data_IF_653421651112
#
_entry.id   IF_653421651112
#
_cell.length_a   1.000
_cell.length_b   1.000
_cell.length_c   1.000
_cell.angle_alpha   90.00
_cell.angle_beta   90.00
_cell.angle_gamma   90.00
#
_symmetry.space_group_name_H-M   'P 1'
#
loop_
_entity.id
_entity.type
_entity.pdbx_description
1 polymer ?
#
# COMPACT_ATOMS: atom_id res chain seq x y z
N UNK A 1 -15.06 7.80 -39.81
CA UNK A 1 -13.84 7.81 -39.60
C UNK A 1 -13.97 8.72 -38.09
N UNK A 2 -13.10 8.47 -37.65
CA UNK A 2 -13.02 9.09 -36.42
C UNK A 2 -11.46 8.96 -36.34
N UNK A 3 -11.14 10.17 -35.31
CA UNK A 3 -9.60 10.14 -35.66
C UNK A 3 -9.33 9.77 -34.36
N UNK A 4 -8.24 8.82 -34.27
CA UNK A 4 -7.91 8.99 -32.95
C UNK A 4 -6.32 9.94 -32.98
N UNK A 5 -6.71 10.51 -32.01
CA UNK A 5 -5.04 11.34 -31.07
C UNK A 5 -4.76 10.73 -30.17
N UNK A 6 -3.02 10.35 -30.73
CA UNK A 6 -2.20 9.48 -30.32
C UNK A 6 -1.62 10.58 -29.30
N UNK A 7 -1.89 10.57 -27.86
CA UNK A 7 -1.67 11.53 -27.21
C UNK A 7 0.29 10.84 -26.69
N UNK A 8 1.21 11.55 -27.29
CA UNK A 8 2.70 11.21 -27.18
C UNK A 8 2.64 11.87 -25.93
N UNK A 9 2.71 10.94 -24.60
CA UNK A 9 3.43 11.25 -23.55
C UNK A 9 5.03 11.78 -23.60
N UNK A 10 5.61 13.08 -23.43
CA UNK A 10 6.99 13.42 -23.35
C UNK A 10 7.51 12.75 -22.55
N UNK A 11 8.06 11.63 -22.96
CA UNK A 11 9.86 11.08 -22.96
C UNK A 11 10.53 12.29 -22.30
N UNK A 12 10.77 12.55 -21.74
CA UNK A 12 11.38 13.39 -20.18
C UNK A 12 12.95 12.94 -20.91
N UNK A 13 13.42 12.79 -22.06
CA UNK A 13 14.86 12.70 -22.56
C UNK A 13 15.23 13.97 -22.35
N UNK A 14 16.06 14.72 -21.64
CA UNK A 14 16.98 15.89 -21.92
C UNK A 14 17.05 16.71 -20.27
N UNK A 15 18.42 16.49 -20.14
CA UNK A 15 19.48 17.49 -19.45
C UNK A 15 20.76 17.05 -19.45
N UNK A 16 22.17 17.57 -19.98
CA UNK A 16 22.81 17.23 -20.66
C UNK A 16 23.82 17.55 -19.35
N UNK A 17 24.77 17.01 -19.50
CA UNK A 17 26.21 17.47 -18.97
C UNK A 17 26.54 18.10 -17.57
N UNK A 18 26.95 16.79 -16.99
CA UNK A 18 27.59 17.13 -15.64
C UNK A 18 28.76 16.62 -15.52
N UNK A 19 29.99 17.66 -15.94
CA UNK A 19 31.62 16.97 -15.56
C UNK A 19 31.69 16.04 -14.35
N UNK A 20 32.32 14.81 -14.74
CA UNK A 20 32.92 13.59 -13.59
C UNK A 20 32.36 13.52 -12.24
N UNK A 21 30.98 14.35 -11.91
CA UNK A 21 30.33 14.21 -10.61
C UNK A 21 30.51 12.67 -10.76
N UNK A 22 31.21 11.79 -9.17
CA UNK A 22 30.66 10.26 -9.60
C UNK A 22 28.78 10.62 -8.68
N UNK A 23 28.32 10.21 -9.63
CA UNK A 23 26.46 10.32 -10.08
C UNK A 23 26.56 9.39 -8.57
N UNK A 24 25.84 9.64 -7.63
CA UNK A 24 25.21 8.91 -6.29
C UNK A 24 24.67 7.23 -6.74
N UNK A 25 24.78 6.78 -6.52
CA UNK A 25 24.15 5.47 -6.47
C UNK A 25 22.73 5.22 -6.20
N UNK A 26 22.26 5.89 -5.76
CA UNK A 26 20.34 6.81 -5.59
C UNK A 26 20.34 6.98 -7.23
N UNK A 27 20.24 8.08 -7.02
CA UNK A 27 20.39 8.67 -8.66
C UNK A 27 20.66 7.97 -9.61
N UNK A 28 21.73 6.72 -9.80
CA UNK A 28 21.55 5.46 -10.53
C UNK A 28 20.37 4.66 -10.60
N UNK A 29 20.09 4.75 -9.48
CA UNK A 29 18.83 3.95 -9.47
C UNK A 29 17.48 4.23 -9.43
N UNK A 30 17.76 5.84 -10.13
CA UNK A 30 16.46 6.69 -10.45
C UNK A 30 15.79 7.21 -9.64
N UNK A 31 16.43 7.54 -8.23
CA UNK A 31 15.87 8.66 -7.36
C UNK A 31 16.31 9.80 -7.53
N UNK A 32 15.24 10.38 -6.98
CA UNK A 32 15.59 12.01 -7.11
C UNK A 32 16.04 12.83 -6.13
N UNK A 33 16.64 13.85 -5.80
CA UNK A 33 17.48 14.41 -4.92
C UNK A 33 16.50 14.12 -3.53
N UNK A 34 15.46 14.73 -3.67
CA UNK A 34 14.52 14.72 -2.10
C UNK A 34 14.10 13.34 -1.95
N UNK A 35 13.93 12.64 -3.05
CA UNK A 35 13.65 10.98 -2.69
C UNK A 35 15.16 10.25 -1.93
N UNK A 36 15.45 10.83 -2.33
CA UNK A 36 17.20 10.04 -1.22
C UNK A 36 17.03 10.61 0.06
N UNK A 37 17.25 11.50 -0.04
CA UNK A 37 16.88 12.33 1.37
C UNK A 37 16.17 11.73 2.25
N UNK A 38 14.69 11.92 1.93
CA UNK A 38 13.28 10.98 2.41
C UNK A 38 13.82 10.07 3.10
N UNK A 39 14.91 9.07 2.26
CA UNK A 39 14.68 7.53 2.34
C UNK A 39 16.01 7.60 3.18
N UNK A 40 16.92 8.34 2.76
CA UNK A 40 18.24 8.23 4.06
C UNK A 40 17.47 8.53 5.86
N UNK A 41 16.56 9.32 5.62
CA UNK A 41 16.53 10.36 6.87
C UNK A 41 15.26 8.87 7.31
N UNK A 42 14.20 8.19 6.67
CA UNK A 42 13.58 7.02 6.82
C UNK A 42 14.81 5.68 7.25
N UNK A 43 16.05 5.84 7.47
CA UNK A 43 16.89 4.81 7.56
C UNK A 43 16.81 3.67 6.36
N UNK A 44 16.58 3.79 5.63
CA UNK A 44 16.79 2.72 4.31
C UNK A 44 17.69 2.82 3.59
N UNK A 45 18.42 1.74 2.93
CA UNK A 45 19.26 1.14 2.36
C UNK A 45 18.97 1.33 0.99
N UNK A 46 20.15 1.29 0.25
CA UNK A 46 19.92 1.98 -1.14
C UNK A 46 19.42 -0.12 -1.91
N UNK A 47 20.17 -0.82 -1.03
CA UNK A 47 19.83 -2.16 -1.70
C UNK A 47 18.25 -2.53 -1.25
N UNK A 48 17.90 -2.31 -0.49
CA UNK A 48 16.38 -2.89 -0.09
C UNK A 48 15.53 -1.71 -0.92
N UNK A 49 15.53 -0.63 -1.39
CA UNK A 49 15.37 -0.10 -2.17
C UNK A 49 15.05 -0.09 -3.67
N UNK A 50 16.33 -0.55 -4.45
CA UNK A 50 16.26 -1.79 -5.71
C UNK A 50 15.54 -2.81 -5.49
N UNK A 51 15.25 -3.13 -4.09
CA UNK A 51 14.01 -4.67 -4.00
C UNK A 51 12.91 -4.08 -4.52
N UNK A 52 12.22 -2.70 -3.43
CA UNK A 52 11.02 -2.31 -3.82
C UNK A 52 11.19 -1.96 -5.19
N UNK A 53 11.90 -1.33 -5.97
CA UNK A 53 11.86 -0.96 -7.30
C UNK A 53 10.91 -1.66 -8.29
N UNK A 54 9.71 -1.00 -8.71
CA UNK A 54 9.19 -1.32 -9.28
C UNK A 54 8.47 -0.55 -10.23
N UNK A 55 8.40 -0.90 -11.48
CA UNK A 55 8.08 0.03 -12.36
C UNK A 55 6.87 0.73 -12.57
N UNK A 56 6.00 0.25 -11.69
CA UNK A 56 4.61 0.95 -11.01
C UNK A 56 4.46 1.26 -10.02
N UNK A 57 5.73 1.24 -9.15
CA UNK A 57 5.01 1.81 -7.66
C UNK A 57 6.41 2.95 -7.69
N UNK A 58 5.52 4.14 -7.00
CA UNK A 58 6.04 5.51 -6.93
C UNK A 58 7.08 5.41 -5.15
N UNK A 59 8.08 6.21 -5.52
CA UNK A 59 8.94 5.99 -4.18
C UNK A 59 8.39 6.11 -3.41
N UNK A 60 7.37 7.18 -2.87
CA UNK A 60 6.46 7.68 -2.40
C UNK A 60 5.53 6.19 -1.51
N UNK A 61 4.70 5.37 -2.61
CA UNK A 61 4.26 4.48 -2.40
C UNK A 61 4.96 3.59 -1.63
N UNK A 62 6.37 3.16 -2.14
CA UNK A 62 7.15 2.51 -1.46
C UNK A 62 7.54 2.38 0.07
N UNK A 63 7.28 3.97 0.43
CA UNK A 63 7.75 4.64 2.17
C UNK A 63 6.32 4.32 2.61
N UNK A 64 5.30 4.80 1.98
CA UNK A 64 3.70 4.11 2.67
C UNK A 64 4.05 2.84 3.05
N UNK A 65 4.18 1.71 1.81
CA UNK A 65 3.68 0.40 2.06
C UNK A 65 4.57 0.10 3.28
N UNK A 66 6.05 0.46 3.51
CA UNK A 66 6.78 0.24 4.48
C UNK A 66 5.87 0.63 5.85
N UNK A 67 5.90 1.75 6.04
CA UNK A 67 5.20 2.78 7.24
C UNK A 67 4.16 1.80 7.76
N UNK A 68 3.29 1.73 7.23
CA UNK A 68 2.27 0.28 6.98
C UNK A 68 2.63 -1.32 7.83
N UNK A 69 4.06 -1.39 8.28
CA UNK A 69 5.00 -2.54 8.36
C UNK A 69 4.06 -3.49 7.42
N UNK A 70 4.25 -3.50 6.21
CA UNK A 70 4.37 -4.39 5.31
C UNK A 70 5.90 -4.79 4.76
N UNK A 71 6.49 -6.05 4.87
CA UNK A 71 7.43 -6.79 3.62
C UNK A 71 7.15 -6.66 2.63
N UNK A 72 8.50 -6.54 1.51
CA UNK A 72 8.09 -5.90 0.11
C UNK A 72 7.48 -7.18 -0.21
N UNK A 73 7.86 -8.88 0.01
CA UNK A 73 7.21 -9.65 -0.14
C UNK A 73 5.64 -9.52 -0.46
N UNK A 74 5.16 -8.68 0.71
CA UNK A 74 3.76 -8.60 1.14
C UNK A 74 2.93 -7.81 0.40
N UNK A 75 3.91 -6.73 0.31
CA UNK A 75 3.66 -5.35 -0.33
C UNK A 75 3.42 -6.00 -2.18
N UNK A 76 4.25 -6.81 -2.56
CA UNK A 76 4.27 -7.55 -4.23
C UNK A 76 2.76 -8.24 -4.22
N UNK A 77 2.68 -9.37 -3.19
CA UNK A 77 1.57 -9.59 -3.40
C UNK A 77 0.21 -8.94 -3.35
N UNK A 78 -0.16 -7.89 -2.74
CA UNK A 78 -0.88 -7.13 -2.47
C UNK A 78 -1.18 -6.51 -4.19
N UNK A 79 -0.03 -6.08 -4.15
CA UNK A 79 -0.51 -5.36 -5.74
C UNK A 79 -0.76 -5.83 -6.73
N UNK A 80 0.15 -7.36 -6.83
CA UNK A 80 -0.26 -8.40 -7.65
C UNK A 80 -1.95 -8.63 -7.60
N UNK A 81 -2.20 -8.75 -6.57
CA UNK A 81 -3.46 -8.81 -6.21
C UNK A 81 -4.91 -7.68 -6.81
N UNK A 82 -4.01 -6.69 -6.70
CA UNK A 82 -4.93 -5.70 -7.34
C UNK A 82 -4.87 -4.30 -5.98
N UNK A 83 -4.42 -4.85 -5.04
CA UNK A 83 -4.54 -3.36 -4.03
C UNK A 83 -3.51 -2.87 -4.09
N UNK A 84 -3.70 -1.51 -4.30
CA UNK A 84 -2.26 -0.57 -4.43
C UNK A 84 -2.26 0.83 -2.94
N UNK A 85 -3.40 0.56 -1.96
CA UNK A 85 -2.90 1.38 -1.36
C UNK A 85 -3.01 0.39 0.10
N UNK A 86 -1.57 0.44 0.55
CA UNK A 86 -1.45 -0.02 2.13
C UNK A 86 -2.31 -0.22 3.48
N UNK A 87 -3.18 1.33 3.37
CA UNK A 87 -4.51 0.61 4.35
C UNK A 87 -5.47 0.01 4.17
N UNK A 88 -5.80 -0.34 2.83
CA UNK A 88 -6.45 -0.88 2.02
C UNK A 88 -5.98 -2.41 2.33
N UNK A 89 -4.22 -2.79 1.79
CA UNK A 89 -4.10 -4.18 2.16
C UNK A 89 -3.88 -4.21 3.61
N UNK A 90 -3.92 -3.56 4.71
CA UNK A 90 -3.76 -3.73 6.06
C UNK A 90 -4.98 -4.35 6.82
N UNK A 91 -5.99 -3.72 6.36
CA UNK A 91 -7.59 -4.71 6.05
C UNK A 91 -7.28 -5.88 5.35
N UNK A 92 -6.94 -6.15 4.59
CA UNK A 92 -7.04 -7.53 4.09
C UNK A 92 -5.75 -8.44 5.16
N UNK A 93 -4.69 -8.00 5.42
CA UNK A 93 -3.56 -8.46 5.93
C UNK A 93 -4.62 -9.09 7.36
N UNK A 94 -5.19 -8.51 8.25
CA UNK A 94 -5.93 -8.56 9.09
C UNK A 94 -6.99 -10.00 8.87
N UNK A 95 -7.44 -9.77 7.56
CA UNK A 95 -8.67 -11.06 7.16
C UNK A 95 -7.85 -12.11 6.73
N UNK A 96 -6.71 -11.99 6.08
CA UNK A 96 -5.92 -13.15 5.20
C UNK A 96 -5.60 -13.67 6.31
N UNK A 97 -4.93 -13.37 7.58
CA UNK A 97 -3.75 -14.27 8.53
C UNK A 97 -4.62 -15.28 8.72
N UNK A 98 -6.19 -15.64 8.24
CA UNK A 98 -6.68 -17.40 8.58
C UNK A 98 -7.44 -17.91 7.33
N UNK A 99 -7.96 -16.63 6.28
CA UNK A 99 -9.15 -17.40 5.03
C UNK A 99 -8.50 -17.28 3.89
N UNK A 100 -8.16 -16.72 3.04
CA UNK A 100 -7.48 -15.90 1.68
C UNK A 100 -6.57 -16.13 1.35
N UNK A 101 -6.30 -16.62 0.20
CA UNK A 101 -5.05 -16.63 -0.56
C UNK A 101 -4.94 -15.29 -1.73
N UNK A 102 -3.72 -15.22 -2.31
CA UNK A 102 -3.71 -13.57 -3.06
C UNK A 102 -4.70 -13.88 -4.10
N UNK A 103 -4.81 -15.42 -4.49
CA UNK A 103 -5.58 -15.29 -5.36
C UNK A 103 -7.34 -15.29 -5.45
N UNK A 104 -7.60 -15.32 -4.31
CA UNK A 104 -8.74 -15.04 -3.74
C UNK A 104 -9.08 -13.42 -3.79
N UNK A 105 -8.27 -12.49 -3.41
CA UNK A 105 -8.25 -11.21 -2.95
C UNK A 105 -8.12 -10.61 -4.47
N UNK A 106 -7.29 -11.35 -5.67
CA UNK A 106 -7.30 -10.74 -6.30
C UNK A 106 -8.68 -10.89 -7.53
N UNK A 107 -9.56 -12.20 -7.22
CA UNK A 107 -10.44 -12.27 -7.42
C UNK A 107 -11.81 -11.55 -7.24
N UNK A 108 -11.55 -11.18 -5.95
CA UNK A 108 -12.46 -10.13 -4.68
C UNK A 108 -12.43 -9.12 -5.57
N UNK A 109 -11.26 -8.28 -6.00
CA UNK A 109 -11.05 -6.86 -6.10
C UNK A 109 -11.58 -6.84 -7.40
N UNK A 110 -11.59 -7.65 -8.27
CA UNK A 110 -12.04 -7.91 -9.64
C UNK A 110 -13.58 -7.98 -9.50
N UNK A 111 -13.91 -8.35 -9.01
CA UNK A 111 -15.99 -8.17 -8.74
C UNK A 111 -16.38 -7.11 -8.28
N UNK A 112 -15.37 -6.33 -7.49
CA UNK A 112 -16.05 -5.24 -6.60
C UNK A 112 -15.30 -3.98 -8.01
N UNK A 113 -16.23 -3.89 -8.97
CA UNK A 113 -15.89 -3.27 -10.44
C UNK A 113 -15.16 -1.96 -10.44
N UNK A 114 -13.93 -1.60 -9.94
CA UNK A 114 -13.53 -0.64 -9.83
C UNK A 114 -13.40 0.34 -8.72
N UNK A 115 -14.43 -0.06 -7.45
CA UNK A 115 -15.21 0.58 -6.56
C UNK A 115 -13.75 0.25 -5.33
N UNK A 116 -13.26 0.98 -4.72
CA UNK A 116 -12.56 0.79 -3.30
C UNK A 116 -13.04 -0.45 -2.54
N UNK A 117 -12.31 -0.88 -2.22
CA UNK A 117 -12.89 -2.02 -1.71
C UNK A 117 -13.26 -1.76 0.15
N UNK A 118 -14.26 -1.49 0.31
CA UNK A 118 -15.36 -1.20 1.30
C UNK A 118 -14.96 -2.73 2.56
N UNK A 119 -14.91 -1.75 3.88
CA UNK A 119 -15.34 -2.75 4.82
C UNK A 119 -16.52 -4.18 4.50
N UNK A 120 -17.38 -3.53 3.96
CA UNK A 120 -19.01 -3.89 3.77
C UNK A 120 -18.55 -5.03 3.00
N UNK A 121 -18.05 -4.83 1.55
CA UNK A 121 -17.75 -5.30 0.93
C UNK A 121 -16.88 -6.70 1.18
N UNK A 122 -15.42 -6.70 1.99
CA UNK A 122 -14.79 -7.74 3.00
C UNK A 122 -15.98 -8.82 3.60
N UNK A 123 -16.49 -8.05 4.55
CA UNK A 123 -17.76 -9.28 5.19
C UNK A 123 -18.51 -9.45 4.36
N UNK A 124 -19.23 -8.74 3.06
CA UNK A 124 -20.40 -9.49 2.28
C UNK A 124 -19.81 -10.69 2.30
N UNK A 125 -18.63 -10.68 1.46
CA UNK A 125 -17.85 -11.80 0.92
C UNK A 125 -17.32 -12.86 1.83
N UNK A 126 -17.04 -13.00 3.22
CA UNK A 126 -16.45 -13.54 3.92
C UNK A 126 -18.13 -14.22 4.11
N UNK A 127 -18.77 -13.95 4.52
CA UNK A 127 -20.62 -14.27 4.60
C UNK A 127 -21.11 -15.42 3.31
N UNK A 128 -20.26 -14.78 2.28
CA UNK A 128 -20.95 -15.94 0.75
C UNK A 128 -19.82 -17.03 0.80
N UNK A 129 -18.96 -17.20 1.20
CA UNK A 129 -18.37 -18.60 0.69
C UNK A 129 -18.15 -18.69 2.18
N UNK A 130 -18.94 -19.01 3.33
CA UNK A 130 -18.39 -19.51 4.44
C UNK A 130 -20.23 -19.55 5.51
N UNK A 131 -21.19 -20.19 4.62
CA UNK A 131 -22.85 -19.94 5.63
C UNK A 131 -22.72 -20.11 6.89
N UNK A 132 -21.85 -21.29 7.39
CA UNK A 132 -21.93 -21.66 8.69
C UNK A 132 -21.45 -20.72 9.41
N UNK A 133 -20.24 -19.62 9.13
CA UNK A 133 -19.36 -18.59 9.69
C UNK A 133 -21.05 -17.35 9.86
N UNK A 134 -22.11 -17.68 9.43
CA UNK A 134 -23.07 -16.63 9.93
C UNK A 134 -23.39 -16.40 11.07
N UNK A 135 -23.12 -17.40 12.51
CA UNK A 135 -23.42 -17.36 13.68
C UNK A 135 -22.00 -16.65 14.20
N UNK A 136 -20.88 -17.00 13.69
CA UNK A 136 -19.69 -16.51 13.70
C UNK A 136 -19.63 -14.79 13.41
N UNK A 137 -20.44 -14.60 12.62
CA UNK A 137 -20.78 -13.17 12.16
C UNK A 137 -21.05 -11.62 13.33
N UNK A 138 -21.65 -12.50 14.02
CA UNK A 138 -21.71 -11.63 15.38
C UNK A 138 -20.30 -11.62 16.50
N UNK A 139 -19.75 -12.55 16.84
CA UNK A 139 -18.64 -13.36 17.25
C UNK A 139 -17.33 -11.97 16.65
N UNK A 140 -17.62 -12.47 15.11
CA UNK A 140 -16.31 -11.82 14.38
C UNK A 140 -16.37 -10.56 14.76
N UNK A 141 -17.76 -9.74 13.77
CA UNK A 141 -17.52 -8.20 14.34
C UNK A 141 -17.65 -7.87 15.59
N UNK A 142 -18.23 -8.65 16.70
CA UNK A 142 -17.97 -8.27 18.45
C UNK A 142 -16.62 -8.13 18.20
N UNK A 143 -15.62 -9.41 18.01
CA UNK A 143 -13.88 -8.96 18.25
C UNK A 143 -13.48 -8.35 17.55
N UNK A 144 -13.52 -8.18 16.25
CA UNK A 144 -13.50 -6.77 15.57
C UNK A 144 -13.98 -5.53 15.60
N UNK A 145 -15.01 -5.08 16.06
CA UNK A 145 -14.89 -4.36 16.73
C UNK A 145 -14.47 -3.61 17.92
N UNK A 146 -14.15 -4.90 19.23
CA UNK A 146 -13.46 -4.36 20.54
C UNK A 146 -12.17 -4.18 19.63
N UNK A 147 -11.57 -5.17 18.87
CA UNK A 147 -10.10 -4.76 18.64
C UNK A 147 -9.92 -3.46 18.51
N UNK A 148 -10.69 -3.64 17.74
CA UNK A 148 -10.58 -2.11 16.37
C UNK A 148 -11.13 -0.29 17.62
N UNK A 149 -12.05 -0.76 18.82
CA UNK A 149 -12.16 -0.20 19.72
C UNK A 149 -11.07 0.11 20.25
N UNK A 150 -10.31 -0.47 21.05
CA UNK A 150 -9.31 -0.52 21.88
C UNK A 150 -7.74 0.01 20.90
N UNK A 151 -7.62 -0.11 19.61
CA UNK A 151 -6.46 0.44 18.78
C UNK A 151 -6.86 1.58 18.38
N UNK A 152 -8.31 2.23 18.33
CA UNK A 152 -8.62 3.44 18.31
C UNK A 152 -8.20 4.24 19.70
N UNK A 153 -9.05 4.16 20.87
CA UNK A 153 -8.53 4.39 21.86
C UNK A 153 -6.98 4.63 22.53
N UNK A 154 -6.30 3.64 21.89
CA UNK A 154 -4.39 3.93 22.15
C UNK A 154 -4.19 4.92 20.87
N UNK A 155 -5.06 5.30 19.97
CA UNK A 155 -4.65 6.03 18.83
C UNK A 155 -4.87 8.14 19.31
N UNK A 156 -5.89 7.72 20.09
CA UNK A 156 -6.25 8.85 20.73
C UNK A 156 -5.71 9.45 22.02
N UNK A 157 -4.13 8.96 21.95
CA UNK A 157 -3.02 9.57 22.89
C UNK A 157 -1.83 10.31 22.01
N UNK A 158 -2.20 11.51 21.30
CA UNK A 158 -1.67 12.75 22.30
C UNK A 158 -2.11 14.00 21.81
N UNK A 159 -3.57 14.74 22.01
CA UNK A 159 -3.33 15.64 21.41
C UNK A 159 -3.36 16.83 22.55
N UNK A 160 -3.05 16.70 24.23
CA UNK A 160 -2.44 16.84 24.95
C UNK A 160 -1.23 17.65 24.71
N UNK A 161 -0.36 17.63 24.44
CA UNK A 161 0.89 19.02 24.05
C UNK A 161 -0.08 19.98 24.37
N UNK A 162 0.27 19.90 25.76
CA UNK A 162 0.11 21.69 26.19
C UNK A 162 1.02 22.87 25.31
N UNK A 163 0.51 23.48 24.70
CA UNK A 163 1.09 24.90 23.96
C UNK A 163 1.24 25.46 25.30
N UNK A 164 2.30 25.52 26.13
CA UNK A 164 2.85 26.36 27.01
C UNK A 164 3.13 28.18 26.24
N UNK A 165 2.05 29.01 27.06
CA UNK A 165 2.21 30.01 26.30
C UNK A 165 3.33 30.81 26.40
#
# INVERSE_FOLDING_TARGET
MRKVFILCFPLFILSACSNGIKKDEWQRAGFTLPQEEDLKNAHYTLSEMIGWQNPHLLPQQMIAWRQSNFTLQEAKMFWNAGVYDPKEALLWKGAVGKFYTPKDIKRLVRSTRGGHITREAIAAVIEEDNPDIKSSKQVIMAVYQNKLFDWLKNLEIDDSAEVDP
#
